data_IF_656660044362
#
_entry.id   IF_656660044362
#
_cell.length_a   1.000
_cell.length_b   1.000
_cell.length_c   1.000
_cell.angle_alpha   90.00
_cell.angle_beta   90.00
_cell.angle_gamma   90.00
#
_symmetry.space_group_name_H-M   'P 1'
#
loop_
_entity.id
_entity.type
_entity.pdbx_description
1 polymer ?
#
# COMPACT_ATOMS: atom_id res chain seq x y z
N UNK A 1 -7.42 -14.41 13.80
CA UNK A 1 -6.54 -13.10 13.17
C UNK A 1 -6.22 -11.65 13.92
N UNK A 2 -5.20 -11.81 14.63
CA UNK A 2 -4.81 -10.38 15.98
C UNK A 2 -5.13 -9.26 14.82
N UNK A 3 -6.24 -8.82 15.59
CA UNK A 3 -6.15 -7.70 14.77
C UNK A 3 -5.59 -6.64 14.60
N UNK A 4 -5.62 -5.33 13.45
CA UNK A 4 -4.40 -4.59 12.79
C UNK A 4 -3.94 -3.82 14.46
N UNK A 5 -4.45 -3.27 15.37
CA UNK A 5 -3.95 -3.02 16.71
C UNK A 5 -3.30 -3.57 17.44
N UNK A 6 -3.56 -4.57 17.67
CA UNK A 6 -2.19 -5.77 18.20
C UNK A 6 -1.20 -5.63 17.35
N UNK A 7 -0.67 -5.20 16.04
CA UNK A 7 0.30 -5.42 15.27
C UNK A 7 0.36 -4.12 15.62
N UNK A 8 -0.48 -2.83 15.56
CA UNK A 8 1.09 -1.50 15.35
C UNK A 8 1.18 -1.87 17.18
N UNK A 9 0.48 -2.39 18.01
CA UNK A 9 1.58 -2.13 19.46
C UNK A 9 3.16 -2.85 19.56
N UNK A 10 3.27 -3.94 18.85
CA UNK A 10 4.29 -4.82 19.06
C UNK A 10 5.41 -3.78 18.08
N UNK A 11 5.27 -3.06 17.03
CA UNK A 11 6.27 -2.76 16.82
C UNK A 11 6.67 -1.17 17.48
N UNK A 12 7.98 -1.47 17.38
CA UNK A 12 8.68 0.20 18.96
C UNK A 12 8.97 1.16 18.35
N UNK A 13 9.55 0.83 17.19
CA UNK A 13 10.21 2.28 16.29
C UNK A 13 8.72 2.74 15.73
N UNK A 14 8.15 3.56 16.34
CA UNK A 14 6.68 4.38 15.87
C UNK A 14 7.19 4.92 14.50
N UNK A 15 7.87 5.12 13.59
CA UNK A 15 8.00 5.64 12.57
C UNK A 15 6.89 4.51 11.26
N UNK A 16 6.46 5.24 10.43
CA UNK A 16 5.62 4.32 9.72
C UNK A 16 5.75 4.91 7.82
N UNK A 17 6.33 4.50 7.36
CA UNK A 17 5.84 4.26 5.73
C UNK A 17 5.09 3.64 4.99
N UNK A 18 4.13 4.46 4.51
CA UNK A 18 3.19 3.90 3.88
C UNK A 18 3.77 4.54 2.11
N UNK A 19 3.64 3.55 1.43
CA UNK A 19 4.08 3.77 0.19
C UNK A 19 3.55 2.65 -1.37
N UNK A 20 2.93 3.89 -2.05
CA UNK A 20 2.14 3.13 -2.80
C UNK A 20 2.49 4.05 -4.33
N UNK A 21 2.73 3.09 -5.27
CA UNK A 21 3.09 3.71 -6.85
C UNK A 21 1.88 5.53 -7.33
N UNK A 22 0.85 5.29 -6.99
CA UNK A 22 -0.35 6.47 -7.36
C UNK A 22 -0.84 6.87 -6.52
N UNK A 23 -1.15 8.46 -6.51
CA UNK A 23 -1.95 9.30 -5.52
C UNK A 23 -3.65 8.54 -4.99
N UNK A 24 -3.70 8.11 -4.30
CA UNK A 24 -5.18 7.43 -4.30
C UNK A 24 -5.08 6.00 -3.62
N UNK A 25 -4.28 5.09 -3.82
CA UNK A 25 -3.83 3.81 -3.75
C UNK A 25 -3.80 3.94 -2.22
N UNK A 26 -3.22 4.86 -1.13
CA UNK A 26 -3.16 5.16 -0.01
C UNK A 26 -4.24 4.91 0.78
N UNK A 27 -5.18 6.18 0.32
CA UNK A 27 -6.63 6.68 0.59
C UNK A 27 -7.50 4.79 0.69
N UNK A 28 -7.23 5.13 -0.39
CA UNK A 28 -8.20 3.38 -0.66
C UNK A 28 -7.70 1.87 -0.16
N UNK A 29 -6.60 1.81 -0.21
CA UNK A 29 -6.36 0.40 0.99
C UNK A 29 -5.33 0.97 2.40
N UNK A 30 -5.02 2.01 2.51
CA UNK A 30 -4.40 1.96 3.47
C UNK A 30 -5.23 3.52 4.58
N UNK A 31 -5.82 3.92 4.59
CA UNK A 31 -6.47 5.18 4.95
C UNK A 31 -7.06 5.19 6.43
N UNK A 32 -7.43 4.00 6.68
CA UNK A 32 -8.10 3.42 7.54
C UNK A 32 -7.04 3.14 8.88
N UNK A 33 -5.91 2.17 8.34
CA UNK A 33 -4.81 1.54 8.70
C UNK A 33 -3.40 3.24 9.27
N UNK A 34 -3.78 4.55 8.57
CA UNK A 34 -3.02 5.45 9.26
C UNK A 34 -3.63 6.45 9.70
N UNK A 35 -5.03 6.34 9.79
CA UNK A 35 -5.81 6.80 10.82
C UNK A 35 -5.61 5.99 12.55
N UNK A 36 -5.82 4.82 12.53
CA UNK A 36 -5.14 3.94 13.49
C UNK A 36 -3.80 4.17 13.95
N UNK A 37 -2.92 4.14 13.17
CA UNK A 37 -1.87 4.25 13.49
C UNK A 37 -0.98 5.95 14.02
N UNK A 38 -1.68 7.13 13.57
CA UNK A 38 -1.53 7.83 14.52
C UNK A 38 -1.96 8.25 15.34
N UNK A 39 -3.51 7.45 15.52
CA UNK A 39 -3.59 7.54 17.18
C UNK A 39 -2.89 6.79 17.69
N UNK A 40 -2.10 5.62 17.64
CA UNK A 40 -1.36 5.03 18.23
C UNK A 40 0.12 5.43 17.95
N UNK A 41 0.16 6.97 18.04
CA UNK A 41 1.37 7.48 18.10
C UNK A 41 2.27 7.79 17.11
N UNK A 42 2.27 6.93 16.30
CA UNK A 42 2.69 6.77 14.63
C UNK A 42 3.12 8.42 14.10
N UNK A 43 4.33 7.74 13.80
CA UNK A 43 4.84 9.15 12.81
C UNK A 43 4.74 8.37 11.54
N UNK A 44 3.59 8.99 10.74
CA UNK A 44 3.29 8.66 9.31
C UNK A 44 4.05 9.18 8.60
N UNK A 45 4.77 8.85 7.04
CA UNK A 45 5.48 9.74 6.25
C UNK A 45 4.14 9.04 5.10
N UNK A 46 3.75 9.88 4.19
CA UNK A 46 3.29 8.73 2.88
C UNK A 46 4.17 9.27 1.86
N UNK A 47 4.28 8.28 0.97
CA UNK A 47 5.35 8.44 -0.56
C UNK A 47 4.54 7.35 -1.63
N UNK A 48 4.05 8.48 -2.34
CA UNK A 48 3.53 7.83 -3.93
C UNK A 48 4.52 8.20 -4.88
N UNK A 49 4.64 7.53 -5.88
CA UNK A 49 6.10 7.53 -6.76
C UNK A 49 5.75 8.46 -8.50
N UNK A 50 5.17 8.69 -8.11
CA UNK A 50 4.34 8.82 -9.51
C UNK A 50 2.98 9.98 -9.00
N UNK A 51 2.75 11.29 -10.45
CA UNK A 51 1.77 11.96 -9.99
C UNK A 51 0.45 11.85 -10.60
N UNK A 52 0.60 10.38 -11.12
CA UNK A 52 -0.80 9.85 -11.49
C UNK A 52 -1.31 9.91 -12.50
N UNK A 53 -0.65 11.27 -13.63
CA UNK A 53 -0.80 11.75 -14.73
C UNK A 53 -1.56 10.97 -16.13
N UNK A 54 -1.51 9.74 -15.94
CA UNK A 54 -2.59 8.82 -17.11
C UNK A 54 -3.50 8.13 -16.81
N UNK A 55 -3.76 8.18 -15.16
CA UNK A 55 -5.41 8.07 -14.84
C UNK A 55 -6.25 8.86 -15.63
N UNK A 56 -7.37 8.12 -16.22
CA UNK A 56 -8.23 8.73 -16.90
C UNK A 56 -9.49 10.13 -15.84
N UNK A 57 -8.81 11.41 -16.17
CA UNK A 57 -9.76 12.14 -15.46
C UNK A 57 -11.19 12.45 -16.13
N UNK A 58 -12.01 12.39 -15.40
CA UNK A 58 -13.42 12.20 -15.90
C UNK A 58 -14.15 14.03 -15.79
N UNK A 59 -13.02 14.70 -15.16
CA UNK A 59 -13.35 16.23 -15.12
C UNK A 59 -12.90 16.83 -16.39
N UNK A 60 -13.41 17.56 -17.04
CA UNK A 60 -12.92 18.81 -18.03
C UNK A 60 -12.30 19.80 -17.44
N UNK A 61 -10.64 19.62 -17.01
CA UNK A 61 -9.78 20.07 -16.63
C UNK A 61 -9.83 21.51 -16.79
N UNK A 62 -10.20 22.51 -16.16
CA UNK A 62 -10.33 24.28 -16.38
C UNK A 62 -9.10 24.90 -16.75
N UNK A 63 -8.29 24.07 -18.09
CA UNK A 63 -7.15 24.73 -18.62
C UNK A 63 -5.87 23.35 -17.19
N UNK A 64 -6.34 22.67 -16.58
CA UNK A 64 -5.29 22.15 -15.05
C UNK A 64 -5.02 21.04 -15.84
N UNK A 65 -3.29 20.50 -15.93
CA UNK A 65 -3.12 19.45 -16.00
C UNK A 65 -3.70 18.08 -15.34
N UNK A 66 -3.56 16.87 -15.54
CA UNK A 66 -4.03 16.10 -14.70
C UNK A 66 -3.27 15.57 -13.16
N UNK A 67 -1.65 16.29 -13.89
CA UNK A 67 -1.14 15.93 -12.19
C UNK A 67 -1.64 16.58 -11.07
N UNK A 68 -1.79 18.39 -11.67
CA UNK A 68 -2.10 19.60 -10.76
C UNK A 68 -3.33 18.66 -9.99
N UNK A 69 -3.74 18.57 -10.68
CA UNK A 69 -5.62 17.70 -9.85
C UNK A 69 -5.08 16.56 -8.94
N UNK A 70 -4.37 15.79 -9.41
CA UNK A 70 -3.92 15.05 -8.09
C UNK A 70 -3.06 14.95 -7.55
N UNK A 71 -2.37 16.34 -7.77
CA UNK A 71 -1.45 16.85 -6.23
C UNK A 71 -2.68 17.52 -5.47
N UNK A 72 -3.48 17.91 -5.82
CA UNK A 72 -4.77 18.79 -4.88
C UNK A 72 -5.43 17.65 -4.51
N UNK A 73 -5.92 16.67 -4.99
CA UNK A 73 -7.01 15.84 -4.34
C UNK A 73 -6.15 14.97 -3.57
N UNK A 74 -4.57 14.55 -3.52
CA UNK A 74 -3.36 14.10 -2.64
C UNK A 74 -3.84 14.85 -1.69
N UNK A 75 -3.26 16.15 -1.57
CA UNK A 75 -3.01 16.95 -0.49
C UNK A 75 -4.36 16.98 0.59
N UNK A 76 -5.39 17.18 -0.19
CA UNK A 76 -6.61 17.50 0.49
C UNK A 76 -6.80 15.74 0.94
N UNK A 77 -6.85 14.66 0.58
CA UNK A 77 -6.66 13.50 1.03
C UNK A 77 -5.68 13.19 2.43
N UNK A 78 -4.60 13.90 2.16
CA UNK A 78 -3.61 13.56 3.58
C UNK A 78 -3.99 14.82 4.37
N UNK A 79 -4.43 16.14 4.41
CA UNK A 79 -5.22 16.78 5.22
C UNK A 79 -6.29 15.83 5.73
N UNK A 80 -6.92 15.43 5.49
CA UNK A 80 -8.29 14.34 6.15
C UNK A 80 -7.86 13.56 6.56
N UNK A 81 -6.97 12.74 5.93
CA UNK A 81 -6.35 11.71 7.10
C UNK A 81 -5.59 12.35 7.87
N UNK A 82 -4.82 13.71 8.46
CA UNK A 82 -4.26 14.18 9.17
C UNK A 82 -2.82 14.23 9.07
N UNK A 83 -2.23 13.34 7.97
CA UNK A 83 -0.77 13.09 7.90
C UNK A 83 -0.22 14.73 7.10
N UNK A 84 0.63 15.68 7.84
CA UNK A 84 1.43 16.15 7.49
C UNK A 84 2.57 15.85 6.57
N UNK A 85 3.12 14.69 6.64
CA UNK A 85 4.46 14.25 6.36
C UNK A 85 4.09 13.29 4.90
N UNK A 86 3.82 14.36 3.33
CA UNK A 86 3.82 12.97 2.47
C UNK A 86 4.59 14.00 1.52
N UNK A 87 4.96 13.16 0.47
CA UNK A 87 5.82 13.16 -0.74
C UNK A 87 5.20 12.41 -2.01
N UNK A 88 5.19 13.38 -2.77
CA UNK A 88 4.99 12.86 -4.17
C UNK A 88 5.81 13.10 -5.29
N UNK A 89 7.22 11.90 -5.13
CA UNK A 89 7.35 11.86 -7.21
C UNK A 89 7.02 12.15 -8.11
N UNK A 90 7.65 12.55 -9.05
CA UNK A 90 7.43 12.72 -10.26
C UNK A 90 7.97 11.55 -11.40
N UNK A 91 7.59 10.57 -10.74
CA UNK A 91 8.08 9.14 -11.79
C UNK A 91 7.12 9.29 -13.13
N UNK A 92 7.55 8.53 -14.03
CA UNK A 92 6.54 8.24 -15.29
C UNK A 92 5.26 6.77 -14.62
N UNK A 93 4.37 7.90 -14.42
CA UNK A 93 2.88 6.24 -14.50
C UNK A 93 2.73 5.40 -15.53
N UNK A 94 2.76 4.11 -14.74
CA UNK A 94 2.71 3.17 -15.81
C UNK A 94 3.91 2.69 -16.21
N UNK A 95 5.19 3.40 -15.88
CA UNK A 95 6.85 2.74 -16.64
C UNK A 95 7.60 2.49 -15.45
N UNK A 96 7.09 2.20 -14.19
CA UNK A 96 8.02 1.81 -12.82
C UNK A 96 8.67 0.54 -13.19
N UNK A 97 8.02 -0.30 -13.59
CA UNK A 97 8.68 -1.65 -14.08
C UNK A 97 10.24 -1.09 -14.72
N UNK A 98 10.12 -0.30 -15.92
CA UNK A 98 10.87 0.06 -16.95
C UNK A 98 11.97 0.84 -16.48
N UNK A 99 11.59 1.29 -15.52
CA UNK A 99 12.69 2.42 -15.19
C UNK A 99 13.46 2.06 -13.77
N UNK A 100 14.63 2.24 -13.21
CA UNK A 100 15.37 1.76 -12.22
C UNK A 100 15.98 2.97 -11.18
N UNK A 101 15.96 3.57 -11.88
CA UNK A 101 16.19 4.89 -10.95
C UNK A 101 15.48 5.61 -9.67
N UNK A 102 14.38 4.97 -9.67
CA UNK A 102 13.26 5.40 -8.65
C UNK A 102 13.48 4.11 -7.05
N UNK A 103 13.81 2.93 -7.94
CA UNK A 103 14.58 1.70 -7.22
C UNK A 103 15.44 2.29 -6.17
N UNK A 104 16.74 2.62 -6.53
CA UNK A 104 17.43 3.39 -5.38
C UNK A 104 17.20 4.12 -5.11
N UNK A 105 16.39 5.45 -5.43
CA UNK A 105 15.46 6.52 -4.62
C UNK A 105 14.88 5.72 -3.44
N UNK A 106 14.23 4.98 -3.47
CA UNK A 106 13.31 4.03 -2.05
C UNK A 106 14.60 3.30 -1.50
N UNK A 107 15.35 2.69 -1.97
CA UNK A 107 16.42 1.81 -1.39
C UNK A 107 17.39 3.03 -0.32
N UNK A 108 17.80 4.08 -0.46
CA UNK A 108 18.46 5.32 -0.05
C UNK A 108 17.28 6.01 0.83
N UNK A 109 15.67 6.30 0.36
CA UNK A 109 14.79 6.98 1.88
C UNK A 109 14.41 6.01 2.38
N UNK A 110 14.42 4.56 2.51
CA UNK A 110 13.93 3.63 3.30
C UNK A 110 15.11 3.84 4.92
N UNK A 111 16.16 3.48 3.90
CA UNK A 111 17.33 3.69 4.63
C UNK A 111 17.97 4.80 5.74
N UNK A 112 17.56 6.32 5.23
CA UNK A 112 17.41 7.34 5.76
C UNK A 112 16.75 7.50 6.52
N UNK A 113 15.11 7.15 6.09
CA UNK A 113 13.70 7.08 7.47
C UNK A 113 14.02 5.77 8.47
N UNK A 114 14.52 5.27 8.03
CA UNK A 114 14.85 3.81 8.79
C UNK A 114 13.53 3.25 9.78
N UNK A 115 11.99 3.01 8.80
CA UNK A 115 11.08 3.35 9.25
C UNK A 115 11.02 2.23 10.59
N UNK A 116 9.75 2.03 11.45
CA UNK A 116 9.70 0.89 12.03
C UNK A 116 8.68 -0.45 11.09
N UNK A 117 7.85 0.49 10.43
CA UNK A 117 6.75 -0.39 9.39
C UNK A 117 7.00 0.13 7.94
N UNK A 118 6.80 -0.24 7.09
CA UNK A 118 6.87 -0.16 5.47
C UNK A 118 5.25 -0.65 5.28
N UNK A 119 4.19 -0.02 4.95
CA UNK A 119 2.97 -0.75 4.24
C UNK A 119 2.85 -0.59 2.81
N UNK A 120 2.65 -1.31 1.79
CA UNK A 120 2.63 -1.26 0.69
C UNK A 120 1.49 -2.56 -0.10
N UNK A 121 1.26 -2.60 -0.96
CA UNK A 121 0.57 -3.70 -1.92
C UNK A 121 1.28 -4.99 -1.56
N UNK A 122 0.17 -6.10 -1.63
CA UNK A 122 0.63 -7.53 -1.81
C UNK A 122 1.64 -7.82 -3.31
N UNK A 123 2.62 -8.67 -3.20
CA UNK A 123 3.26 -9.41 -4.63
C UNK A 123 2.05 -9.31 -5.74
N UNK A 124 0.95 -9.44 -5.51
CA UNK A 124 -0.26 -9.50 -6.97
C UNK A 124 -0.45 -8.16 -6.95
N UNK A 125 0.30 -6.81 -6.69
CA UNK A 125 -0.29 -5.31 -7.16
C UNK A 125 -1.92 -5.62 -6.42
N UNK A 126 -2.89 -6.40 -5.94
CA UNK A 126 -4.12 -6.08 -5.85
C UNK A 126 -4.76 -6.08 -7.35
N UNK A 127 -4.19 -5.07 -8.11
CA UNK A 127 -5.18 -5.41 -9.37
C UNK A 127 -4.58 -5.76 -10.94
N UNK A 128 -3.11 -6.23 -10.35
CA UNK A 128 -2.40 -6.66 -11.52
C UNK A 128 -1.53 -5.89 -12.02
N UNK A 129 -1.71 -4.68 -12.07
CA UNK A 129 -0.90 -3.42 -12.20
C UNK A 129 0.52 -3.88 -12.45
N UNK A 130 1.32 -3.42 -13.36
CA UNK A 130 2.90 -3.48 -13.60
C UNK A 130 3.52 -2.73 -12.48
N UNK A 131 3.27 -1.33 -12.27
CA UNK A 131 3.73 -0.99 -11.42
C UNK A 131 3.53 -1.23 -9.58
N UNK A 132 2.25 -1.25 -9.93
CA UNK A 132 1.81 -2.02 -8.06
C UNK A 132 2.53 -3.31 -7.69
N UNK A 133 3.02 -4.28 -8.63
CA UNK A 133 3.49 -5.51 -8.71
C UNK A 133 5.35 -4.94 -8.44
N UNK A 134 5.48 -3.61 -9.49
CA UNK A 134 7.09 -3.75 -9.31
C UNK A 134 7.38 -3.06 -7.79
N UNK A 135 6.62 -1.87 -7.39
CA UNK A 135 7.11 -1.39 -5.97
C UNK A 135 6.72 -1.97 -4.93
N UNK A 136 6.18 -3.27 -5.43
CA UNK A 136 5.73 -4.17 -3.87
C UNK A 136 6.82 -5.13 -4.01
N UNK A 137 7.80 -5.63 -5.15
CA UNK A 137 8.84 -6.33 -5.34
C UNK A 137 9.95 -5.47 -5.10
N UNK A 138 10.14 -4.58 -5.26
CA UNK A 138 11.42 -3.17 -4.65
C UNK A 138 11.51 -3.31 -2.92
N UNK A 139 10.16 -3.06 -2.52
CA UNK A 139 9.97 -3.27 -1.27
C UNK A 139 11.21 -3.85 -0.74
N UNK A 140 9.83 -4.87 -1.13
CA UNK A 140 10.38 -6.81 -0.22
C UNK A 140 12.30 -6.84 -0.26
N UNK A 141 12.75 -6.47 -1.69
CA UNK A 141 14.23 -6.53 -2.14
C UNK A 141 15.23 -5.61 -1.51
N UNK A 142 14.24 -4.00 -1.32
CA UNK A 142 15.01 -3.33 -0.18
C UNK A 142 15.01 -3.73 1.08
N UNK A 143 14.29 -4.03 1.60
CA UNK A 143 13.92 -4.41 3.14
C UNK A 143 14.85 -5.79 3.42
N UNK A 144 15.20 -6.66 2.83
CA UNK A 144 16.00 -8.14 2.38
C UNK A 144 17.45 -7.63 2.43
N UNK A 145 17.42 -6.54 1.76
CA UNK A 145 18.92 -5.94 1.69
C UNK A 145 19.62 -5.13 2.95
N UNK A 146 18.58 -4.58 3.41
CA UNK A 146 19.00 -3.32 4.81
C UNK A 146 19.51 -4.59 5.84
N UNK A 147 18.89 -6.01 6.00
CA UNK A 147 19.45 -6.68 6.99
C UNK A 147 18.60 -6.80 8.64
N UNK A 148 17.85 -5.30 8.80
CA UNK A 148 17.50 -4.84 9.58
C UNK A 148 16.01 -5.32 9.98
N UNK A 149 16.48 -6.76 10.95
CA UNK A 149 15.06 -6.99 11.69
C UNK A 149 14.26 -6.64 12.32
N UNK A 150 14.43 -5.27 12.78
CA UNK A 150 13.50 -4.45 13.44
C UNK A 150 12.43 -3.77 12.44
N UNK A 151 12.86 -3.96 11.07
CA UNK A 151 11.67 -3.18 10.46
C UNK A 151 10.52 -4.06 9.83
N UNK A 152 9.36 -3.66 9.92
CA UNK A 152 7.93 -4.96 9.24
C UNK A 152 7.56 -4.41 8.34
N UNK A 153 7.21 -5.23 7.35
CA UNK A 153 6.55 -4.99 6.30
C UNK A 153 5.22 -5.66 6.64
N UNK A 154 4.16 -4.90 6.25
CA UNK A 154 2.72 -4.78 5.87
C UNK A 154 2.27 -5.24 4.90
N UNK A 155 1.66 -5.95 3.94
CA UNK A 155 1.03 -5.93 2.66
C UNK A 155 -0.53 -5.59 2.80
N UNK A 156 -1.31 -5.06 2.20
CA UNK A 156 -2.51 -4.79 1.95
C UNK A 156 -2.61 -5.12 0.87
N UNK A 157 -3.96 -5.63 0.84
CA UNK A 157 -3.94 -6.65 0.10
C UNK A 157 -6.31 -6.74 0.09
N UNK A 158 -6.95 -6.88 -1.19
CA UNK A 158 -8.34 -7.52 -0.98
C UNK A 158 -8.68 -9.02 -0.48
N UNK A 159 -8.91 -9.60 0.62
CA UNK A 159 -8.91 -10.53 1.05
C UNK A 159 -10.40 -10.72 1.00
N UNK A 160 -10.98 -11.71 0.62
CA UNK A 160 -12.07 -12.52 0.52
C UNK A 160 -12.01 -13.88 0.08
N UNK A 161 -12.17 -15.18 0.08
CA UNK A 161 -12.46 -15.91 -0.64
C UNK A 161 -12.36 -16.50 -2.11
N UNK A 162 -11.68 -15.47 -3.29
CA UNK A 162 -12.29 -15.44 -4.47
C UNK A 162 -10.70 -15.50 -5.16
N UNK A 163 -9.36 -16.06 -5.10
CA UNK A 163 -7.90 -16.20 -5.26
C UNK A 163 -8.53 -16.47 -7.11
N UNK A 164 -9.63 -17.18 -6.99
CA UNK A 164 -10.05 -18.03 -8.50
C UNK A 164 -10.19 -17.25 -9.71
N UNK A 165 -11.20 -15.93 -9.08
CA UNK A 165 -12.05 -15.24 -9.69
C UNK A 165 -12.05 -13.49 -10.62
N UNK A 166 -10.62 -13.03 -10.05
CA UNK A 166 -10.23 -12.16 -10.16
C UNK A 166 -8.84 -11.82 -10.66
N UNK A 167 -8.10 -12.37 -10.82
CA UNK A 167 -6.69 -12.61 -11.05
C UNK A 167 -7.20 -12.99 -12.96
N UNK A 168 -7.06 -11.90 -13.80
CA UNK A 168 -6.89 -11.56 -15.62
C UNK A 168 -6.56 -13.30 -15.53
N UNK A 169 -6.48 -13.97 -16.30
CA UNK A 169 -5.74 -15.03 -17.27
C UNK A 169 -4.03 -14.92 -17.26
N UNK A 170 -3.85 -13.24 -17.85
CA UNK A 170 -2.74 -12.69 -18.13
C UNK A 170 -1.55 -12.59 -17.10
N UNK A 171 -2.37 -12.94 -16.01
CA UNK A 171 -1.68 -12.68 -14.47
C UNK A 171 -0.56 -14.19 -13.87
N UNK A 172 -1.19 -14.67 -14.51
CA UNK A 172 -0.71 -16.42 -14.53
C UNK A 172 0.99 -17.00 -15.00
N UNK A 173 1.15 -16.04 -15.38
CA UNK A 173 2.76 -16.22 -16.05
C UNK A 173 3.36 -15.20 -15.32
N UNK A 174 3.13 -14.11 -14.64
CA UNK A 174 3.86 -13.52 -13.73
C UNK A 174 3.89 -13.86 -11.81
N UNK A 175 2.67 -14.80 -11.38
CA UNK A 175 2.57 -15.52 -10.07
C UNK A 175 4.44 -16.07 -10.37
N UNK A 176 5.17 -15.14 -9.62
CA UNK A 176 6.14 -16.19 -8.88
C UNK A 176 5.28 -17.07 -7.57
N UNK A 177 4.98 -18.29 -7.46
CA UNK A 177 4.98 -19.21 -6.11
C UNK A 177 5.85 -18.81 -5.10
N UNK A 178 5.54 -18.58 -4.23
CA UNK A 178 6.69 -17.74 -2.84
C UNK A 178 6.56 -19.33 -2.49
N UNK A 179 7.46 -19.59 -2.17
CA UNK A 179 7.84 -20.13 -1.09
C UNK A 179 7.84 -20.28 0.22
N UNK A 180 6.85 -19.52 0.31
CA UNK A 180 6.65 -19.11 1.84
C UNK A 180 5.95 -20.46 2.38
N UNK A 181 6.29 -20.90 3.68
CA UNK A 181 6.51 -22.08 4.92
C UNK A 181 5.06 -20.99 5.51
N UNK A 182 3.68 -22.17 5.24
CA UNK A 182 2.62 -21.58 5.70
C UNK A 182 2.80 -21.97 7.39
N UNK A 183 2.21 -20.49 7.54
CA UNK A 183 1.70 -21.00 8.95
C UNK A 183 0.02 -21.94 9.05
N UNK A 184 0.23 -22.93 9.82
CA UNK A 184 -0.46 -23.94 10.08
C UNK A 184 -1.88 -23.14 10.01
N UNK A 185 -2.47 -23.96 9.19
CA UNK A 185 -4.10 -23.98 8.73
C UNK A 185 -5.28 -24.49 9.94
N UNK A 186 -5.24 -24.10 10.69
CA UNK A 186 -6.62 -24.46 11.26
C UNK A 186 -7.58 -23.44 11.90
N UNK A 187 -9.37 -22.92 11.25
CA UNK A 187 -10.55 -23.73 11.58
C UNK A 187 -10.99 -22.36 12.50
N UNK A 188 -12.53 -22.60 12.28
CA UNK A 188 -13.43 -21.88 10.86
C UNK A 188 -13.83 -21.10 11.14
N UNK A 189 -14.39 -20.65 9.62
CA UNK A 189 -15.27 -19.42 9.35
C UNK A 189 -16.51 -19.25 10.48
N UNK A 190 -16.87 -18.32 11.05
CA UNK A 190 -17.96 -17.77 11.47
C UNK A 190 -19.08 -17.21 10.26
N UNK A 191 -19.89 -18.55 9.59
CA UNK A 191 -21.39 -18.20 9.24
C UNK A 191 -22.30 -17.72 10.97
N UNK A 192 -22.85 -16.88 10.44
CA UNK A 192 -24.14 -16.27 11.89
C UNK A 192 -22.97 -14.91 12.57
N UNK A 193 -23.26 -14.03 11.30
CA UNK A 193 -23.81 -12.71 12.11
C UNK A 193 -25.22 -11.98 10.83
N UNK A 194 -26.04 -12.40 10.36
CA UNK A 194 -27.19 -11.73 10.17
C UNK A 194 -27.87 -11.11 11.14
N UNK A 195 -28.27 -9.84 11.45
CA UNK A 195 -28.84 -8.78 12.53
C UNK A 195 -30.24 -9.68 12.49
N UNK A 196 -30.93 -11.06 13.66
CA UNK A 196 -32.17 -10.38 13.94
C UNK A 196 -32.63 -10.00 13.68
N UNK A 197 -34.36 -10.03 12.62
CA UNK A 197 -34.88 -8.67 12.38
C UNK A 197 -35.91 -9.08 13.72
N UNK A 198 -36.00 -7.87 14.44
CA UNK A 198 -36.89 -8.01 15.40
C UNK A 198 -38.59 -8.16 15.18
N UNK A 199 -39.42 -8.65 16.14
CA UNK A 199 -40.84 -9.25 15.28
C UNK A 199 -41.60 -8.09 16.14
N UNK A 200 -42.32 -7.27 14.95
CA UNK A 200 -43.57 -6.59 15.21
C UNK A 200 -44.97 -7.13 15.88
#
# INVERSE_FOLDING_TARGET
MKSNDSLLEIITNKKMLVVFPHPDDESVMAGGLIQRAMAGGYQVTVLTLTEGGRGKIHISGRGRSSAEIRRQEMASAMSRLGVSDWIMWKFDDGKLRRTMRWRERLSKFVSETSPGLVVTYDLSGVSGHPDHISLSLEVFRTLKRIKNKKIKLLWVSFAGGNKGRMVDMRVDGYLQKPKLRRLPAALPLLAEIAPKRRPS
#
